data_IF_959323970110
#
_entry.id   IF_959323970110
#
_cell.length_a   1.000
_cell.length_b   1.000
_cell.length_c   1.000
_cell.angle_alpha   90.00
_cell.angle_beta   90.00
_cell.angle_gamma   90.00
#
_symmetry.space_group_name_H-M   'P 1'
#
loop_
_entity.id
_entity.type
_entity.pdbx_description
1 polymer ?
#
# COMPACT_ATOMS: atom_id res chain seq x y z
N UNK A 1 25.50 0.63 -8.55
CA UNK A 1 25.07 -0.13 -7.88
C UNK A 1 23.92 0.38 -6.75
N UNK A 2 24.01 1.35 -6.41
CA UNK A 2 23.19 2.17 -5.70
C UNK A 2 22.07 3.35 -5.90
N UNK A 3 21.98 3.57 -7.18
CA UNK A 3 20.74 3.53 -7.86
C UNK A 3 19.53 3.05 -7.32
N UNK A 4 19.08 1.91 -7.49
CA UNK A 4 17.81 1.28 -6.94
C UNK A 4 17.93 1.49 -5.56
N UNK A 5 18.22 0.98 -4.32
CA UNK A 5 18.47 1.42 -3.33
C UNK A 5 17.62 2.68 -2.98
N UNK A 6 18.52 3.75 -3.57
CA UNK A 6 18.01 5.27 -3.64
C UNK A 6 16.94 5.34 -4.01
N UNK A 7 16.31 4.87 -5.02
CA UNK A 7 14.91 5.17 -5.93
C UNK A 7 13.82 4.02 -5.10
N UNK A 8 14.22 3.20 -4.45
CA UNK A 8 13.19 2.20 -3.44
C UNK A 8 13.07 2.96 -2.41
N UNK A 9 14.41 3.93 -1.88
CA UNK A 9 14.28 4.74 -0.30
C UNK A 9 13.70 5.67 -0.71
N UNK A 10 13.43 6.39 -1.56
CA UNK A 10 12.85 7.55 -2.44
C UNK A 10 10.81 7.16 -2.62
N UNK A 11 10.95 6.29 -2.94
CA UNK A 11 9.46 5.64 -3.44
C UNK A 11 8.50 5.67 -2.09
N UNK A 12 9.24 5.14 -0.84
CA UNK A 12 9.12 4.16 0.26
C UNK A 12 8.79 5.48 1.22
N UNK A 13 9.39 6.41 1.28
CA UNK A 13 8.84 8.01 1.88
C UNK A 13 7.53 8.62 1.44
N UNK A 14 7.48 8.18 0.01
CA UNK A 14 6.67 8.83 -0.51
C UNK A 14 5.28 8.26 -0.21
N UNK A 15 5.79 6.77 -0.58
CA UNK A 15 4.55 5.97 0.26
C UNK A 15 4.26 6.37 1.61
N UNK A 16 5.31 6.17 2.54
CA UNK A 16 4.41 6.83 4.06
C UNK A 16 4.34 8.14 4.30
N UNK A 17 4.37 9.09 3.40
CA UNK A 17 4.04 9.90 3.43
C UNK A 17 2.23 10.03 2.91
N UNK A 18 2.36 9.70 2.03
CA UNK A 18 0.90 9.12 1.21
C UNK A 18 0.22 8.49 2.45
N UNK A 19 0.20 7.37 2.93
CA UNK A 19 -0.86 6.61 3.39
C UNK A 19 -0.68 6.58 4.54
N UNK A 20 0.88 6.42 4.85
CA UNK A 20 1.39 6.00 6.79
C UNK A 20 0.46 7.50 7.64
N UNK A 21 0.99 8.41 7.05
CA UNK A 21 0.63 9.78 7.81
C UNK A 21 -0.78 9.71 8.51
N UNK A 22 -1.95 9.67 7.28
CA UNK A 22 -3.12 9.60 7.62
C UNK A 22 -3.48 8.14 8.72
N UNK A 23 -3.31 7.37 8.43
CA UNK A 23 -3.14 6.54 9.19
C UNK A 23 -2.81 6.33 10.87
N UNK A 24 -2.31 7.31 11.09
CA UNK A 24 -1.53 7.88 12.55
C UNK A 24 -2.03 8.41 13.23
N UNK A 25 -2.64 9.63 12.18
CA UNK A 25 -3.11 10.68 12.33
C UNK A 25 -5.02 10.62 13.27
N UNK A 26 -5.54 9.48 11.91
CA UNK A 26 -6.69 9.14 12.49
C UNK A 26 -6.74 8.76 13.79
N UNK A 27 -5.21 7.61 14.57
CA UNK A 27 -5.35 7.04 15.16
C UNK A 27 -5.02 8.12 17.00
N UNK A 28 -4.30 9.11 15.96
CA UNK A 28 -3.72 10.09 17.25
C UNK A 28 -5.60 10.81 17.42
N UNK A 29 -5.99 11.39 16.46
CA UNK A 29 -7.12 11.95 16.62
C UNK A 29 -8.65 11.21 17.41
N UNK A 30 -8.30 10.14 17.38
CA UNK A 30 -9.38 8.49 18.05
C UNK A 30 -9.21 8.94 19.82
N UNK A 31 -7.68 8.62 19.96
CA UNK A 31 -7.30 8.59 21.47
C UNK A 31 -7.13 9.77 22.08
N UNK A 32 -6.99 11.10 21.40
CA UNK A 32 -6.33 12.04 22.18
C UNK A 32 -5.74 12.72 22.62
N UNK A 33 -4.43 11.62 22.09
CA UNK A 33 -3.42 11.01 22.96
C UNK A 33 -2.41 11.45 21.93
N UNK A 34 -0.99 12.25 22.10
CA UNK A 34 -0.05 12.19 20.97
C UNK A 34 1.17 11.42 22.12
N UNK A 35 1.02 10.04 20.94
CA UNK A 35 2.08 9.28 21.71
C UNK A 35 2.70 8.67 20.79
N UNK A 36 4.25 7.90 20.60
CA UNK A 36 5.21 7.28 19.76
C UNK A 36 4.12 6.01 19.22
N UNK A 37 3.34 5.08 20.29
CA UNK A 37 3.22 3.85 20.12
C UNK A 37 2.40 3.58 18.64
N UNK A 38 1.59 4.80 18.07
CA UNK A 38 1.00 4.50 16.79
C UNK A 38 2.28 4.28 15.73
N UNK A 39 3.04 4.99 16.01
CA UNK A 39 3.80 5.54 14.64
C UNK A 39 5.36 4.24 14.80
N UNK A 40 5.46 3.47 16.16
CA UNK A 40 6.42 2.27 16.44
C UNK A 40 5.86 1.27 15.58
N UNK A 41 4.08 1.10 15.92
CA UNK A 41 3.27 0.35 15.36
C UNK A 41 3.02 -0.10 14.16
N UNK A 42 2.76 0.98 13.63
CA UNK A 42 3.34 1.11 11.91
C UNK A 42 4.45 0.79 11.50
N UNK A 43 4.84 1.22 11.91
CA UNK A 43 6.97 0.97 11.45
C UNK A 43 7.27 -0.34 11.37
N UNK A 44 6.85 -0.87 12.31
CA UNK A 44 7.38 -2.51 13.05
C UNK A 44 6.66 -3.37 12.23
N UNK A 45 5.30 -3.04 11.82
CA UNK A 45 4.25 -3.71 10.87
C UNK A 45 4.96 -3.57 9.24
N UNK A 46 5.45 -2.46 8.90
CA UNK A 46 5.83 -2.27 7.55
C UNK A 46 7.20 -2.76 7.30
N UNK A 47 7.63 -2.74 8.42
CA UNK A 47 9.30 -3.24 8.51
C UNK A 47 9.36 -4.97 8.50
N UNK A 48 7.77 -5.55 9.37
CA UNK A 48 8.51 -7.10 9.62
C UNK A 48 7.64 -7.77 9.09
N UNK A 49 6.34 -7.70 8.78
CA UNK A 49 5.62 -8.30 7.61
C UNK A 49 6.24 -8.52 6.37
N UNK A 50 6.10 -7.42 5.78
CA UNK A 50 7.35 -8.27 4.37
C UNK A 50 8.40 -8.90 4.30
N UNK A 51 9.19 -9.60 5.51
CA UNK A 51 9.63 -10.53 5.51
C UNK A 51 8.93 -11.51 5.69
N UNK A 52 8.21 -11.57 6.21
CA UNK A 52 7.15 -13.04 6.16
C UNK A 52 6.45 -13.15 5.41
N UNK A 53 6.06 -12.33 4.13
CA UNK A 53 5.39 -12.63 3.16
C UNK A 53 5.68 -11.45 1.73
N UNK A 54 6.12 -11.99 0.81
CA UNK A 54 6.75 -10.93 -0.54
C UNK A 54 6.13 -10.79 -1.54
N UNK A 55 4.75 -12.03 -1.65
CA UNK A 55 3.88 -11.62 -2.45
C UNK A 55 3.46 -10.70 -3.46
N UNK A 56 3.14 -9.40 -2.91
CA UNK A 56 3.03 -8.20 -3.24
C UNK A 56 4.47 -7.62 -4.18
N UNK A 57 5.61 -7.95 -3.40
CA UNK A 57 6.59 -7.69 -4.35
C UNK A 57 6.22 -8.17 -5.64
N UNK A 58 6.69 -9.60 -5.53
CA UNK A 58 6.52 -10.99 -7.07
C UNK A 58 5.34 -10.28 -7.61
N UNK A 59 4.16 -10.42 -7.52
CA UNK A 59 3.09 -9.72 -8.11
C UNK A 59 4.06 -8.50 -9.14
N UNK A 60 4.01 -7.77 -8.61
CA UNK A 60 4.62 -6.21 -9.17
C UNK A 60 5.29 -6.85 -10.26
N UNK A 61 6.53 -7.33 -9.96
CA UNK A 61 7.76 -7.79 -10.82
C UNK A 61 7.11 -8.82 -12.29
N UNK A 62 6.19 -9.71 -11.17
CA UNK A 62 5.15 -10.40 -12.80
C UNK A 62 4.73 -9.50 -13.71
N UNK A 63 4.20 -8.45 -13.47
CA UNK A 63 3.75 -7.73 -14.32
C UNK A 63 4.18 -6.98 -15.50
N UNK A 64 5.43 -6.74 -15.00
CA UNK A 64 6.54 -6.08 -16.20
C UNK A 64 6.81 -7.34 -16.84
N UNK A 65 7.58 -7.96 -16.94
CA UNK A 65 8.09 -9.27 -17.03
C UNK A 65 7.54 -10.60 -17.13
N UNK A 66 6.58 -11.17 -18.18
CA UNK A 66 5.73 -12.50 -18.38
C UNK A 66 7.17 -13.85 -18.32
N UNK A 67 8.80 -13.45 -18.67
CA UNK A 67 9.47 -14.18 -18.34
C UNK A 67 10.00 -14.03 -17.63
N UNK A 68 10.70 -15.32 -17.02
CA UNK A 68 11.21 -15.17 -15.69
C UNK A 68 13.17 -14.64 -15.83
N UNK A 69 13.07 -14.21 -17.01
CA UNK A 69 14.52 -14.40 -17.60
C UNK A 69 14.56 -12.60 -16.68
N UNK A 70 13.82 -12.10 -17.48
CA UNK A 70 13.74 -10.21 -17.56
C UNK A 70 12.98 -9.84 -16.05
N UNK A 71 13.02 -10.18 -15.41
CA UNK A 71 12.08 -10.18 -14.24
C UNK A 71 13.55 -9.17 -13.38
N UNK A 72 14.46 -9.45 -12.99
CA UNK A 72 15.61 -9.10 -12.83
C UNK A 72 16.53 -7.80 -13.46
N UNK A 73 15.98 -7.41 -14.71
CA UNK A 73 16.64 -6.27 -14.98
C UNK A 73 16.72 -5.02 -14.36
N UNK A 74 17.84 -4.53 -13.67
CA UNK A 74 17.72 -3.59 -12.99
C UNK A 74 17.40 -2.08 -13.55
N UNK A 75 17.34 -2.00 -14.95
CA UNK A 75 17.02 -0.87 -15.64
C UNK A 75 15.00 -0.76 -15.52
N UNK A 76 14.72 -1.83 -15.71
CA UNK A 76 12.73 -2.14 -15.62
C UNK A 76 12.63 -1.36 -14.34
N UNK A 77 13.23 -2.35 -13.31
CA UNK A 77 12.95 -2.10 -12.12
C UNK A 77 13.16 -0.50 -11.73
N UNK A 78 14.13 0.21 -12.01
CA UNK A 78 14.37 1.85 -11.88
C UNK A 78 13.34 2.42 -12.66
N UNK A 79 12.93 1.79 -13.75
CA UNK A 79 11.77 2.97 -14.79
C UNK A 79 10.42 2.82 -14.03
N UNK A 80 9.81 1.80 -13.41
CA UNK A 80 8.93 1.52 -12.86
C UNK A 80 8.87 2.31 -11.37
N UNK A 81 9.71 2.14 -10.64
CA UNK A 81 10.20 3.21 -9.44
C UNK A 81 9.97 4.73 -9.60
N UNK A 82 11.03 5.13 -10.63
CA UNK A 82 10.50 6.80 -11.45
C UNK A 82 9.35 6.78 -11.84
N UNK A 83 8.97 6.32 -12.45
CA UNK A 83 7.85 6.41 -13.30
C UNK A 83 6.49 6.58 -12.23
N UNK A 84 6.42 5.74 -10.96
CA UNK A 84 5.62 5.38 -9.99
C UNK A 84 5.99 6.81 -8.71
N UNK A 85 7.08 7.05 -8.75
CA UNK A 85 7.48 7.90 -7.76
C UNK A 85 6.91 9.48 -8.15
N UNK A 86 7.42 9.28 -9.51
CA UNK A 86 6.64 10.55 -10.56
C UNK A 86 5.23 11.03 -10.46
N UNK A 87 4.48 9.82 -10.60
CA UNK A 87 3.03 10.22 -10.63
C UNK A 87 2.62 9.96 -9.33
N UNK A 88 3.04 9.61 -8.03
CA UNK A 88 2.42 9.68 -6.97
C UNK A 88 3.14 11.62 -6.40
N UNK A 89 4.25 11.45 -6.83
CA UNK A 89 4.75 13.48 -6.57
C UNK A 89 3.57 14.56 -7.38
N UNK A 90 3.39 13.95 -8.67
CA UNK A 90 2.45 14.79 -9.22
C UNK A 90 0.79 14.94 -8.53
N UNK A 91 0.27 13.90 -8.18
CA UNK A 91 -0.70 13.65 -7.98
C UNK A 91 -1.08 14.38 -6.31
N UNK A 92 0.21 14.21 -5.71
CA UNK A 92 -0.15 14.52 -3.99
C UNK A 92 0.41 16.07 -4.24
N UNK A 93 1.05 16.64 -5.20
CA UNK A 93 1.15 17.85 -5.39
C UNK A 93 -0.04 18.91 -6.16
N UNK A 94 -0.98 18.00 -6.72
CA UNK A 94 -1.99 18.53 -7.25
C UNK A 94 -3.50 18.32 -5.97
N UNK A 95 -3.02 17.76 -4.70
CA UNK A 95 -4.36 17.52 -3.96
C UNK A 95 -5.33 16.36 -3.96
N UNK A 96 -4.77 15.71 -4.54
CA UNK A 96 -5.34 14.30 -5.86
C UNK A 96 -4.97 12.97 -4.84
N UNK A 97 -6.02 12.25 -3.38
CA UNK A 97 -5.74 11.11 -3.16
C UNK A 97 -5.03 10.11 -4.23
N UNK A 98 -3.94 9.21 -3.49
CA UNK A 98 -3.25 9.05 -4.74
C UNK A 98 -3.07 7.06 -4.23
N UNK A 99 -3.50 6.25 -4.50
CA UNK A 99 -3.08 4.69 -4.50
C UNK A 99 -1.40 4.60 -4.97
N UNK A 100 -0.50 3.84 -4.05
CA UNK A 100 0.76 3.53 -4.21
C UNK A 100 0.42 2.15 -4.83
N UNK A 101 -0.32 1.17 -4.49
CA UNK A 101 -0.34 0.33 -5.94
C UNK A 101 -0.93 0.36 -7.01
N UNK A 102 -2.07 1.47 -7.49
CA UNK A 102 -2.37 1.84 -8.37
C UNK A 102 -1.34 2.17 -9.36
N UNK A 103 -0.19 3.71 -8.81
CA UNK A 103 0.94 4.00 -9.39
C UNK A 103 1.62 3.17 -9.96
N UNK A 104 1.80 2.00 -9.00
CA UNK A 104 3.21 0.98 -9.18
C UNK A 104 2.18 0.12 -10.40
N UNK A 105 0.96 -0.51 -10.63
CA UNK A 105 0.53 -1.13 -11.60
C UNK A 105 0.18 -0.05 -12.66
N UNK A 106 0.15 1.13 -12.54
CA UNK A 106 0.28 1.80 -14.23
C UNK A 106 1.52 1.84 -14.46
N UNK A 107 2.76 2.03 -13.76
CA UNK A 107 4.11 2.26 -13.93
C UNK A 107 4.61 1.08 -14.33
N UNK A 108 4.31 -0.68 -13.91
CA UNK A 108 4.77 -1.64 -14.14
C UNK A 108 4.30 -2.01 -15.69
N UNK A 109 2.81 -1.63 -16.43
CA UNK A 109 2.11 -1.69 -17.09
C UNK A 109 2.35 -1.05 -17.97
N UNK A 110 2.77 0.03 -17.93
CA UNK A 110 3.23 0.99 -18.91
C UNK A 110 4.91 0.72 -19.37
N UNK A 111 5.91 0.14 -18.50
CA UNK A 111 6.65 -0.04 -18.84
C UNK A 111 6.91 -1.68 -19.33
N UNK A 112 5.69 -2.46 -18.76
CA UNK A 112 5.73 -3.94 -19.41
C UNK A 112 5.45 -3.47 -21.34
N UNK A 113 4.17 -2.07 -21.58
CA UNK A 113 4.10 -2.40 -22.95
C UNK A 113 4.74 -1.44 -24.07
N UNK A 114 6.26 -1.00 -22.85
CA UNK A 114 7.41 -0.85 -24.40
C UNK A 114 8.24 -1.29 -24.27
N UNK A 115 8.11 -2.38 -23.64
CA UNK A 115 9.10 -3.63 -23.79
C UNK A 115 8.99 -5.20 -24.03
N UNK A 116 7.62 -4.82 -24.60
CA UNK A 116 6.66 -6.20 -25.05
C UNK A 116 5.18 -5.88 -25.32
N UNK A 117 4.90 -7.04 -24.31
CA UNK A 117 3.60 -7.20 -24.15
C UNK A 117 3.72 -7.47 -21.85
N UNK A 118 2.67 -6.88 -21.38
CA UNK A 118 2.59 -6.92 -20.13
C UNK A 118 1.57 -7.30 -19.43
N UNK A 119 1.80 -8.51 -18.54
CA UNK A 119 0.61 -9.18 -18.50
C UNK A 119 -0.24 -8.76 -17.83
N UNK A 120 -1.63 -8.83 -18.93
CA UNK A 120 -2.62 -8.06 -18.83
C UNK A 120 -3.81 -8.69 -17.81
N UNK A 121 -3.56 -10.06 -18.37
CA UNK A 121 -4.45 -11.24 -16.91
C UNK A 121 -4.06 -10.65 -15.40
N UNK A 122 -3.14 -10.40 -15.35
CA UNK A 122 -2.54 -9.89 -13.65
C UNK A 122 -2.58 -8.75 -14.06
N UNK A 123 -2.67 -7.97 -14.73
CA UNK A 123 -3.08 -6.40 -14.23
C UNK A 123 -4.72 -6.20 -13.94
N UNK A 124 -5.22 -6.85 -15.18
CA UNK A 124 -6.57 -6.67 -14.98
C UNK A 124 -7.33 -7.57 -13.65
N UNK A 125 -6.50 -8.98 -12.93
CA UNK A 125 -7.40 -9.16 -11.90
C UNK A 125 -6.91 -7.93 -10.77
N UNK A 126 -5.73 -7.46 -10.44
CA UNK A 126 -5.28 -6.44 -9.63
C UNK A 126 -6.30 -5.11 -9.58
N UNK A 127 -6.52 -5.00 -10.84
CA UNK A 127 -7.38 -4.02 -10.93
C UNK A 127 -9.10 -4.45 -10.41
N UNK A 128 -9.40 -5.34 -10.79
CA UNK A 128 -10.78 -6.06 -10.62
C UNK A 128 -10.37 -6.21 -8.35
N UNK A 129 -9.56 -6.07 -8.31
CA UNK A 129 -9.33 -6.56 -6.87
C UNK A 129 -9.12 -5.00 -6.14
N UNK A 130 -8.61 -4.39 -7.02
CA UNK A 130 -8.93 -2.75 -6.17
C UNK A 130 -10.11 -2.06 -6.10
N UNK A 131 -10.72 -2.31 -7.28
CA UNK A 131 -11.88 -2.01 -7.60
C UNK A 131 -13.20 -2.61 -6.44
N UNK A 132 -12.88 -4.13 -6.34
CA UNK A 132 -14.14 -4.90 -5.83
C UNK A 132 -13.25 -4.40 -4.15
N UNK A 133 -12.70 -4.37 -3.91
CA UNK A 133 -12.25 -4.39 -2.19
C UNK A 133 -12.71 -3.15 -1.41
N UNK A 134 -12.85 -1.61 -1.60
CA UNK A 134 -13.59 -0.82 -1.32
C UNK A 134 -14.80 -1.32 -0.92
N UNK A 135 -15.67 -1.65 -1.86
CA UNK A 135 -16.67 -2.49 -1.81
C UNK A 135 -17.41 -3.36 -0.51
N UNK A 136 -16.29 -4.31 -0.80
CA UNK A 136 -16.38 -5.25 0.24
C UNK A 136 -15.74 -5.07 1.48
N UNK A 137 -14.85 -4.10 1.64
CA UNK A 137 -14.93 -3.48 3.08
C UNK A 137 -16.14 -2.58 3.75
N UNK A 138 -16.31 -1.87 2.73
CA UNK A 138 -17.87 -1.20 3.11
C UNK A 138 -19.25 -1.87 3.61
N UNK A 139 -19.01 -2.96 2.97
CA UNK A 139 -20.35 -4.02 3.55
C UNK A 139 -19.60 -4.93 4.51
N UNK A 140 -18.55 -5.15 4.85
CA UNK A 140 -18.12 -5.99 5.90
C UNK A 140 -17.79 -4.61 7.31
N UNK A 141 -17.61 -3.31 6.81
CA UNK A 141 -17.20 -2.27 7.68
C UNK A 141 -19.50 -1.88 8.07
N UNK A 142 -20.03 -1.64 7.27
CA UNK A 142 -21.50 -1.51 7.91
C UNK A 142 -22.02 -2.73 8.67
N UNK A 143 -21.50 -4.29 7.89
CA UNK A 143 -22.00 -5.05 9.38
C UNK A 143 -21.64 -5.08 10.44
N UNK A 144 -20.42 -4.72 10.83
CA UNK A 144 -19.28 -4.99 12.29
C UNK A 144 -20.27 -3.81 12.75
N UNK A 145 -20.43 -2.84 12.47
CA UNK A 145 -21.15 -1.14 12.84
C UNK A 145 -22.64 -1.51 13.67
N UNK A 146 -23.00 -2.44 12.40
CA UNK A 146 -24.35 -2.57 13.18
C UNK A 146 -24.59 -3.58 13.94
N UNK A 147 -23.92 -4.48 13.93
CA UNK A 147 -23.81 -5.53 15.08
C UNK A 147 -23.15 -4.94 16.83
N UNK A 148 -22.17 -4.30 16.43
CA UNK A 148 -21.50 -3.90 17.38
C UNK A 148 -22.52 -2.22 18.29
N UNK A 149 -22.95 -1.96 17.27
CA UNK A 149 -24.12 -0.61 17.68
C UNK A 149 -24.80 -1.08 18.98
N UNK A 150 -25.87 -2.66 19.00
CA UNK A 150 -26.19 -3.19 19.95
C UNK A 150 -25.69 -3.05 21.19
N UNK A 151 -24.36 -3.73 21.09
CA UNK A 151 -23.91 -4.31 22.55
C UNK A 151 -22.64 -3.53 22.74
N UNK A 152 -22.02 -2.41 22.45
CA UNK A 152 -20.73 -1.81 23.34
C UNK A 152 -21.15 -0.39 23.61
N UNK A 153 -20.78 0.17 24.85
CA UNK A 153 -20.68 1.95 25.05
C UNK A 153 -19.88 2.13 24.14
N UNK A 154 -20.09 3.76 24.01
CA UNK A 154 -19.74 4.40 23.18
C UNK A 154 -18.08 4.56 23.70
N UNK A 155 -16.98 4.34 22.59
CA UNK A 155 -15.81 4.60 22.65
C UNK A 155 -15.05 4.29 23.78
N UNK A 156 -14.57 2.66 23.69
CA UNK A 156 -13.89 2.25 24.44
C UNK A 156 -12.40 2.09 23.85
N UNK A 157 -11.35 2.49 24.21
CA UNK A 157 -9.87 2.88 24.12
C UNK A 157 -9.31 1.64 23.57
N UNK A 158 -9.82 0.31 24.01
CA UNK A 158 -9.16 -0.87 23.33
C UNK A 158 -10.38 -1.31 21.97
N UNK A 159 -11.23 -0.55 21.66
CA UNK A 159 -11.62 -1.12 20.17
C UNK A 159 -10.86 -0.51 19.42
N UNK A 160 -10.54 1.17 19.59
CA UNK A 160 -9.81 1.68 18.72
C UNK A 160 -8.50 1.68 18.57
N UNK A 161 -7.56 0.76 19.85
CA UNK A 161 -6.48 0.48 19.78
C UNK A 161 -6.45 -0.64 18.60
N UNK A 162 -7.23 -1.69 18.89
CA UNK A 162 -7.93 -2.77 18.39
C UNK A 162 -7.37 -3.10 16.83
N UNK A 163 -8.34 -1.51 16.57
CA UNK A 163 -9.03 -1.66 15.19
C UNK A 163 -7.34 -0.65 14.27
N UNK A 164 -6.65 0.35 15.28
CA UNK A 164 -5.19 0.34 14.76
C UNK A 164 -4.56 -0.68 14.81
N UNK A 165 -4.57 -1.75 15.65
CA UNK A 165 -3.76 -2.55 15.18
C UNK A 165 -4.10 -3.32 14.10
N UNK A 166 -5.01 -3.91 13.91
CA UNK A 166 -5.44 -4.62 12.69
C UNK A 166 -5.05 -3.76 11.50
N UNK A 167 -4.89 -2.14 11.47
CA UNK A 167 -5.10 -1.72 10.32
C UNK A 167 -3.45 -1.90 9.70
N UNK A 168 -2.75 -1.40 10.97
CA UNK A 168 -1.24 -1.96 10.92
C UNK A 168 -0.80 -2.71 10.12
N UNK A 169 -1.42 -3.90 10.77
CA UNK A 169 -1.23 -5.83 10.60
C UNK A 169 -1.68 -5.76 8.94
N UNK A 170 -3.04 -4.89 8.54
CA UNK A 170 -2.94 -5.07 6.99
C UNK A 170 -1.90 -4.21 6.09
N UNK A 171 -2.04 -2.83 6.45
CA UNK A 171 -1.20 -2.17 5.58
C UNK A 171 -0.04 -2.22 5.52
N UNK A 172 0.65 -3.15 6.73
CA UNK A 172 2.35 -3.45 6.33
C UNK A 172 2.88 -5.15 5.95
N UNK A 173 1.36 -5.66 5.40
CA UNK A 173 1.36 -7.04 4.39
C UNK A 173 0.79 -6.92 3.48
N UNK A 174 0.58 -5.62 3.01
CA UNK A 174 -0.08 -5.43 1.59
C UNK A 174 0.91 -4.20 1.19
N UNK A 175 1.33 -3.35 1.33
CA UNK A 175 1.86 -2.13 1.51
C UNK A 175 3.28 -1.81 2.05
N UNK A 176 3.70 -2.37 2.81
CA UNK A 176 5.07 -3.01 3.18
C UNK A 176 6.58 -3.53 2.38
N UNK A 177 5.53 -3.79 1.07
CA UNK A 177 7.06 -4.55 0.40
C UNK A 177 7.20 -4.01 -0.31
#
# INVERSE_FOLDING_TARGET
MWTIPMLALVFCLLGGRNDGSPLVAINLKATRRVTAVPFLMLSAAVVLLPAINSRVGETVVAMVSPTEGDAHDPILLATVLIAASVTLLALNGGGVPTSITLALVGASSGTGFAGGQPNWQLVLRVLGIAVLSPLAAFAISRTIYLLARSRTPRSSTTMVFLGFLLTCLAYGSNDGQ
#
